data_IF_018825733847
#
_entry.id   IF_018825733847
#
_cell.length_a   1.000
_cell.length_b   1.000
_cell.length_c   1.000
_cell.angle_alpha   90.00
_cell.angle_beta   90.00
_cell.angle_gamma   90.00
#
_symmetry.space_group_name_H-M   'P 1'
#
loop_
_entity.id
_entity.type
_entity.pdbx_description
1 polymer ?
#
# COMPACT_ATOMS: atom_id res chain seq x y z
N UNK A 1 -17.10 27.52 -7.84
CA UNK A 1 -16.13 27.01 -6.41
C UNK A 1 -16.29 25.61 -6.11
N UNK A 2 -17.70 25.50 -5.94
CA UNK A 2 -18.28 23.83 -5.77
C UNK A 2 -17.84 23.50 -6.33
N UNK A 3 -18.48 23.39 -7.86
CA UNK A 3 -18.42 22.58 -9.47
C UNK A 3 -16.94 22.11 -9.18
N UNK A 4 -15.91 23.00 -8.96
CA UNK A 4 -14.58 22.76 -9.46
C UNK A 4 -13.77 21.98 -8.62
N UNK A 5 -14.37 21.65 -6.96
CA UNK A 5 -13.85 20.85 -5.85
C UNK A 5 -14.67 20.03 -5.97
N UNK A 6 -15.96 19.48 -6.56
CA UNK A 6 -16.61 17.85 -6.47
C UNK A 6 -16.16 17.12 -7.87
N UNK A 7 -15.62 17.94 -9.11
CA UNK A 7 -14.81 17.40 -9.97
C UNK A 7 -13.12 17.31 -10.04
N UNK A 8 -12.44 17.63 -9.38
CA UNK A 8 -11.22 17.15 -8.52
C UNK A 8 -11.69 16.31 -7.68
N UNK A 9 -12.68 16.18 -6.46
CA UNK A 9 -12.75 15.10 -5.00
C UNK A 9 -13.03 13.81 -6.59
N UNK A 10 -14.11 13.90 -7.72
CA UNK A 10 -14.26 12.67 -8.11
C UNK A 10 -12.69 12.22 -9.42
N UNK A 11 -12.16 12.51 -9.71
CA UNK A 11 -10.64 12.72 -10.31
C UNK A 11 -9.82 12.23 -9.37
N UNK A 12 -9.60 12.60 -8.29
CA UNK A 12 -9.06 12.43 -7.21
C UNK A 12 -9.18 10.59 -6.48
N UNK A 13 -10.95 10.38 -6.37
CA UNK A 13 -11.54 8.99 -6.14
C UNK A 13 -10.89 7.87 -7.09
N UNK A 14 -10.83 8.48 -8.99
CA UNK A 14 -10.67 7.55 -9.82
C UNK A 14 -9.30 7.26 -9.77
N UNK A 15 -7.99 8.31 -9.36
CA UNK A 15 -6.81 7.92 -9.47
C UNK A 15 -6.57 7.12 -7.81
N UNK A 16 -7.48 7.52 -7.13
CA UNK A 16 -6.71 6.22 -5.95
C UNK A 16 -7.22 5.11 -6.05
N UNK A 17 -8.37 4.66 -6.91
CA UNK A 17 -9.21 3.53 -7.31
C UNK A 17 -7.84 2.86 -8.21
N UNK A 18 -7.52 3.43 -9.41
CA UNK A 18 -6.58 3.51 -10.44
C UNK A 18 -5.46 3.03 -9.80
N UNK A 19 -4.48 3.84 -8.91
CA UNK A 19 -3.10 3.31 -7.98
C UNK A 19 -3.46 2.79 -7.45
N UNK A 20 -4.34 2.64 -5.90
CA UNK A 20 -4.05 2.32 -4.92
C UNK A 20 -5.36 0.80 -4.68
N UNK A 21 -6.00 1.53 -5.38
CA UNK A 21 -7.39 0.21 -5.29
C UNK A 21 -6.57 -1.56 -6.30
N UNK A 22 -5.67 -1.07 -6.86
CA UNK A 22 -4.98 -2.27 -7.32
C UNK A 22 -3.94 -3.12 -6.46
N UNK A 23 -3.29 -2.31 -5.25
CA UNK A 23 -2.20 -2.55 -4.63
C UNK A 23 -2.45 -3.63 -4.26
N UNK A 24 -3.52 -3.94 -3.71
CA UNK A 24 -3.65 -5.36 -2.81
C UNK A 24 -4.06 -6.41 -3.92
N UNK A 25 -4.65 -6.10 -5.52
CA UNK A 25 -4.83 -7.49 -6.17
C UNK A 25 -3.36 -7.72 -7.21
N UNK A 26 -2.70 -6.80 -6.65
CA UNK A 26 -1.43 -6.85 -7.66
C UNK A 26 -0.54 -7.49 -6.66
N UNK A 27 -0.22 -7.34 -5.60
CA UNK A 27 0.08 -7.80 -4.12
C UNK A 27 0.05 -9.20 -4.47
N UNK A 28 -1.27 -9.63 -4.36
CA UNK A 28 -1.83 -11.32 -4.56
C UNK A 28 -1.44 -12.15 -5.59
N UNK A 29 -1.30 -11.13 -6.77
CA UNK A 29 -0.68 -11.78 -7.82
C UNK A 29 0.40 -12.21 -7.62
N UNK A 30 1.49 -11.67 -7.30
CA UNK A 30 2.56 -11.48 -7.51
C UNK A 30 2.96 -12.75 -6.07
N UNK A 31 2.17 -12.38 -5.10
CA UNK A 31 2.29 -13.84 -4.13
C UNK A 31 1.78 -15.18 -4.65
N UNK A 32 1.26 -15.07 -5.72
CA UNK A 32 0.79 -16.34 -6.59
C UNK A 32 1.83 -16.68 -7.18
N UNK A 33 2.42 -16.08 -8.25
CA UNK A 33 3.28 -16.12 -9.26
C UNK A 33 4.84 -16.71 -8.60
N UNK A 34 5.37 -16.00 -7.35
CA UNK A 34 5.94 -16.36 -6.97
C UNK A 34 6.01 -17.89 -6.13
N UNK A 35 4.67 -18.30 -5.73
CA UNK A 35 4.36 -19.96 -4.85
C UNK A 35 4.23 -20.62 -6.01
N UNK A 36 4.14 -19.82 -7.71
CA UNK A 36 4.21 -21.03 -8.77
C UNK A 36 5.72 -21.46 -9.14
N UNK A 37 6.38 -20.28 -8.76
CA UNK A 37 8.11 -20.41 -9.54
C UNK A 37 8.44 -21.66 -8.76
N UNK A 38 8.17 -21.04 -7.50
CA UNK A 38 8.65 -21.77 -6.21
C UNK A 38 8.63 -23.49 -6.31
N UNK A 39 7.28 -23.67 -6.42
CA UNK A 39 6.60 -25.31 -7.37
C UNK A 39 7.47 -25.52 -8.15
N UNK A 40 7.74 -24.76 -9.45
CA UNK A 40 8.61 -25.06 -10.17
C UNK A 40 9.55 -25.49 -10.50
N UNK A 41 10.47 -24.89 -9.52
CA UNK A 41 12.16 -25.17 -9.09
C UNK A 41 11.85 -26.39 -8.49
N UNK A 42 10.96 -26.76 -7.22
CA UNK A 42 11.24 -27.97 -6.54
C UNK A 42 11.36 -29.00 -7.54
N UNK A 43 10.47 -29.10 -8.94
CA UNK A 43 10.92 -30.04 -9.94
C UNK A 43 12.48 -30.10 -10.77
N UNK A 44 12.69 -28.85 -10.64
CA UNK A 44 14.27 -28.61 -11.70
C UNK A 44 14.24 -26.90 -11.99
N UNK A 45 15.44 -26.55 -11.03
CA UNK A 45 16.12 -25.25 -10.81
C UNK A 45 16.69 -25.38 -12.83
N UNK A 46 16.03 -24.31 -12.94
CA UNK A 46 16.49 -23.48 -14.34
C UNK A 46 16.84 -22.06 -14.17
N UNK A 47 17.83 -21.33 -14.43
CA UNK A 47 19.01 -20.43 -14.41
C UNK A 47 17.64 -19.26 -14.33
N UNK A 48 16.82 -19.60 -15.25
CA UNK A 48 15.42 -18.49 -16.16
C UNK A 48 14.36 -18.26 -15.03
N UNK A 49 14.52 -19.53 -13.92
CA UNK A 49 13.32 -19.55 -13.48
C UNK A 49 13.66 -18.37 -12.15
N UNK A 50 15.38 -18.65 -11.73
CA UNK A 50 15.77 -17.88 -10.63
C UNK A 50 15.37 -16.62 -10.69
N UNK A 51 16.15 -15.93 -12.37
CA UNK A 51 15.73 -14.68 -12.49
C UNK A 51 14.50 -14.44 -12.37
N UNK A 52 13.43 -15.39 -13.13
CA UNK A 52 12.03 -14.63 -12.82
C UNK A 52 11.43 -14.44 -11.50
N UNK A 53 12.45 -15.55 -10.49
CA UNK A 53 11.70 -14.96 -9.24
C UNK A 53 12.35 -13.87 -8.20
N UNK A 54 13.64 -13.37 -8.96
CA UNK A 54 14.42 -12.41 -8.28
C UNK A 54 13.52 -10.97 -8.49
N UNK A 55 13.22 -11.09 -10.25
CA UNK A 55 12.29 -9.76 -11.23
C UNK A 55 10.93 -9.85 -10.02
N UNK A 56 10.19 -11.03 -9.66
CA UNK A 56 8.71 -10.77 -9.27
C UNK A 56 9.05 -10.63 -7.50
N UNK A 57 10.13 -10.97 -6.64
CA UNK A 57 10.55 -10.25 -5.32
C UNK A 57 10.93 -8.61 -5.17
N UNK A 58 11.53 -8.19 -6.50
CA UNK A 58 11.97 -7.01 -6.49
C UNK A 58 10.58 -6.04 -6.94
N UNK A 59 9.45 -6.33 -7.38
CA UNK A 59 8.56 -5.76 -8.03
C UNK A 59 7.62 -5.85 -6.84
N UNK A 60 7.67 -7.43 -5.79
CA UNK A 60 6.80 -7.48 -4.75
C UNK A 60 7.16 -6.25 -3.68
N UNK A 61 8.71 -5.88 -3.38
CA UNK A 61 9.22 -5.56 -2.30
C UNK A 61 8.76 -4.00 -2.65
N UNK A 62 8.98 -3.57 -4.02
CA UNK A 62 8.51 -2.02 -4.39
C UNK A 62 6.63 -2.17 -4.23
N UNK A 63 5.74 -3.28 -4.02
CA UNK A 63 4.75 -3.02 -3.98
C UNK A 63 3.98 -3.12 -2.63
N UNK A 64 4.99 -3.43 -2.02
CA UNK A 64 4.95 -3.12 -0.21
C UNK A 64 5.51 -2.05 0.09
N UNK A 65 5.94 -1.08 -0.28
CA UNK A 65 6.98 -0.07 -0.33
C UNK A 65 5.64 0.93 -0.33
N UNK A 66 5.30 1.31 -1.60
CA UNK A 66 3.65 1.44 -1.40
C UNK A 66 2.64 1.55 -0.76
N UNK A 67 2.61 0.14 -0.53
CA UNK A 67 1.40 0.27 0.60
C UNK A 67 1.72 0.53 1.81
N UNK A 68 3.18 0.70 2.05
CA UNK A 68 3.78 1.10 3.39
C UNK A 68 3.87 2.94 3.57
N UNK A 69 4.02 3.02 2.31
CA UNK A 69 4.05 4.85 2.59
C UNK A 69 2.40 4.86 2.66
N UNK A 70 1.37 4.64 2.10
CA UNK A 70 -0.05 4.50 2.14
C UNK A 70 -0.34 4.85 3.78
N UNK A 71 -0.16 3.32 4.17
CA UNK A 71 -0.73 3.31 5.39
C UNK A 71 -0.02 4.82 6.51
N UNK A 72 1.36 5.10 6.23
CA UNK A 72 1.83 6.09 6.74
C UNK A 72 1.04 7.38 7.11
N UNK A 73 0.87 7.63 5.53
CA UNK A 73 0.46 8.71 5.29
C UNK A 73 -1.24 8.71 6.06
N UNK A 74 -1.96 7.56 5.97
CA UNK A 74 -3.56 7.73 6.59
C UNK A 74 -3.41 7.52 7.80
N UNK A 75 -2.39 6.88 8.94
CA UNK A 75 -2.06 7.32 9.97
C UNK A 75 -1.81 8.63 10.19
N UNK A 76 -0.82 8.99 9.68
CA UNK A 76 -0.78 10.80 10.19
C UNK A 76 -1.99 11.83 10.04
N UNK A 77 -2.75 11.09 8.76
CA UNK A 77 -3.65 12.02 8.28
C UNK A 77 -5.06 11.46 9.61
N UNK A 78 -5.32 10.50 10.26
CA UNK A 78 -6.01 10.17 11.26
C UNK A 78 -5.59 10.94 12.54
N UNK A 79 -4.47 10.67 12.72
CA UNK A 79 -3.69 11.10 13.73
C UNK A 79 -4.24 12.84 14.03
N UNK A 80 -3.57 13.52 13.01
CA UNK A 80 -4.41 14.99 12.42
C UNK A 80 -5.67 15.40 12.75
N UNK A 81 -6.47 14.50 12.67
CA UNK A 81 -8.14 14.20 12.48
C UNK A 81 -8.37 14.09 14.19
N UNK A 82 -8.15 13.30 14.66
CA UNK A 82 -8.33 13.03 15.96
C UNK A 82 -7.71 13.39 17.12
N UNK A 83 -7.08 14.35 16.55
CA UNK A 83 -5.88 15.52 17.54
C UNK A 83 -5.63 14.48 18.87
N UNK A 84 -4.33 15.60 19.44
CA UNK A 84 -4.05 14.50 20.28
C UNK A 84 -4.86 14.66 21.40
N UNK A 85 -5.77 13.91 21.95
CA UNK A 85 -6.98 13.63 22.89
C UNK A 85 -6.52 13.60 24.26
N UNK A 86 -5.00 13.68 24.44
CA UNK A 86 -4.34 13.56 25.38
C UNK A 86 -4.07 15.04 26.08
N UNK A 87 -4.66 16.21 25.62
CA UNK A 87 -4.63 17.00 25.55
C UNK A 87 -5.61 17.89 27.16
N UNK A 88 -6.27 17.27 26.99
CA UNK A 88 -7.80 17.08 28.27
C UNK A 88 -6.95 16.39 29.76
N UNK A 89 -6.16 15.37 29.26
CA UNK A 89 -5.57 14.70 30.74
C UNK A 89 -4.20 15.86 31.13
N UNK A 90 -3.46 16.37 29.92
CA UNK A 90 -2.07 17.34 30.33
C UNK A 90 -3.07 18.21 31.27
N UNK A 91 -4.01 19.14 30.73
CA UNK A 91 -4.70 20.20 30.34
C UNK A 91 -5.49 20.44 32.01
N UNK A 92 -5.25 18.93 32.31
CA UNK A 92 -6.84 18.70 34.20
C UNK A 92 -5.44 18.30 35.15
N UNK A 93 -4.19 17.45 35.00
CA UNK A 93 -3.55 17.28 35.85
C UNK A 93 -2.53 18.86 35.83
N UNK A 94 -2.50 19.52 35.47
CA UNK A 94 -1.27 21.00 35.29
C UNK A 94 -2.61 22.31 36.48
N UNK A 95 -3.67 22.43 36.37
CA UNK A 95 -3.90 23.08 37.38
C UNK A 95 -5.07 22.63 38.51
#
# INVERSE_FOLDING_TARGET
MADSLSDFASHAKVWNRSVYGFIGARKKYLLRSLGNIQKAMDWSSFRRLIDLELEIQDELENVLNHEELLWRQKARCDWLHFGDCNTRYFHSHTM
#
